data_IF_589345676785
#
_entry.id   IF_589345676785
#
_cell.length_a   1.000
_cell.length_b   1.000
_cell.length_c   1.000
_cell.angle_alpha   90.00
_cell.angle_beta   90.00
_cell.angle_gamma   90.00
#
_symmetry.space_group_name_H-M   'P 1'
#
loop_
_entity.id
_entity.type
_entity.pdbx_description
1 polymer ?
#
# COMPACT_ATOMS: atom_id res chain seq x y z
N UNK A 1 -38.42 -32.41 -50.16
CA UNK A 1 -37.59 -32.85 -48.92
C UNK A 1 -36.53 -31.85 -48.95
N UNK A 2 -37.23 -31.21 -47.35
CA UNK A 2 -35.82 -30.28 -46.92
C UNK A 2 -35.91 -31.17 -45.27
N UNK A 3 -34.60 -31.48 -45.23
CA UNK A 3 -34.34 -32.05 -43.91
C UNK A 3 -33.86 -30.79 -43.21
N UNK A 4 -34.70 -30.97 -41.67
CA UNK A 4 -34.12 -29.89 -40.76
C UNK A 4 -32.70 -30.64 -39.94
N UNK A 5 -31.36 -29.43 -39.54
CA UNK A 5 -30.64 -29.71 -39.24
C UNK A 5 -30.48 -29.17 -38.12
N UNK A 6 -30.11 -30.50 -36.79
CA UNK A 6 -30.63 -30.45 -35.19
C UNK A 6 -29.82 -28.99 -34.63
N UNK A 7 -30.35 -27.76 -34.07
CA UNK A 7 -30.19 -26.86 -33.27
C UNK A 7 -29.52 -27.21 -32.10
N UNK A 8 -30.15 -28.73 -31.42
CA UNK A 8 -30.20 -29.10 -30.05
C UNK A 8 -28.90 -29.43 -29.92
N UNK A 9 -27.64 -29.42 -31.08
CA UNK A 9 -26.07 -30.17 -30.33
C UNK A 9 -25.15 -28.66 -29.89
N UNK A 10 -25.59 -27.46 -30.21
CA UNK A 10 -25.57 -26.14 -30.45
C UNK A 10 -25.38 -26.14 -28.83
N UNK A 11 -27.06 -26.02 -28.03
CA UNK A 11 -26.96 -25.64 -26.31
C UNK A 11 -26.46 -26.39 -25.23
N UNK A 12 -26.36 -27.74 -25.78
CA UNK A 12 -25.56 -29.03 -24.59
C UNK A 12 -23.93 -28.49 -24.17
N UNK A 13 -23.71 -27.63 -25.15
CA UNK A 13 -22.09 -27.23 -25.32
C UNK A 13 -21.75 -26.40 -24.05
N UNK A 14 -22.86 -25.17 -24.68
CA UNK A 14 -22.45 -23.99 -23.85
C UNK A 14 -23.01 -24.19 -22.33
N UNK A 15 -23.69 -25.62 -22.05
CA UNK A 15 -24.26 -25.48 -20.67
C UNK A 15 -23.17 -26.70 -19.71
N UNK A 16 -22.21 -27.37 -20.46
CA UNK A 16 -21.11 -28.10 -19.89
C UNK A 16 -20.02 -27.17 -19.40
N UNK A 17 -19.62 -25.69 -20.19
CA UNK A 17 -18.85 -25.73 -19.53
C UNK A 17 -18.71 -24.04 -18.15
N UNK A 18 -20.42 -23.34 -17.99
CA UNK A 18 -20.76 -23.03 -17.30
C UNK A 18 -20.37 -23.34 -15.85
N UNK A 19 -19.99 -24.75 -15.19
CA UNK A 19 -19.63 -25.27 -13.75
C UNK A 19 -18.30 -25.19 -13.90
N UNK A 20 -17.12 -24.97 -14.98
CA UNK A 20 -16.12 -24.69 -15.14
C UNK A 20 -15.45 -23.42 -14.55
N UNK A 21 -16.34 -22.39 -15.46
CA UNK A 21 -15.96 -20.95 -15.16
C UNK A 21 -16.53 -21.09 -13.95
N UNK A 22 -17.62 -21.00 -13.03
CA UNK A 22 -17.77 -20.98 -11.68
C UNK A 22 -16.67 -21.68 -11.18
N UNK A 23 -16.49 -22.57 -11.01
CA UNK A 23 -15.15 -23.53 -10.18
C UNK A 23 -14.11 -22.67 -10.33
N UNK A 24 -13.63 -22.30 -11.39
CA UNK A 24 -12.54 -21.63 -11.53
C UNK A 24 -12.30 -20.14 -10.67
N UNK A 25 -13.58 -19.27 -10.79
CA UNK A 25 -14.09 -18.15 -9.78
C UNK A 25 -13.48 -18.43 -8.57
N UNK A 26 -14.28 -19.28 -8.04
CA UNK A 26 -14.47 -20.04 -6.36
C UNK A 26 -13.14 -20.25 -6.11
N UNK A 27 -12.24 -21.08 -6.95
CA UNK A 27 -11.11 -21.06 -6.54
C UNK A 27 -9.53 -20.43 -6.36
N UNK A 28 -10.28 -19.69 -7.08
CA UNK A 28 -9.45 -18.54 -7.22
C UNK A 28 -9.32 -17.21 -6.16
N UNK A 29 -10.99 -16.95 -5.89
CA UNK A 29 -11.24 -16.00 -4.65
C UNK A 29 -10.89 -17.18 -3.61
N UNK A 30 -10.77 -18.29 -3.34
CA UNK A 30 -10.21 -18.97 -2.38
C UNK A 30 -9.13 -18.67 -1.98
N UNK A 31 -7.92 -19.15 -3.67
CA UNK A 31 -6.35 -19.00 -3.32
C UNK A 31 -5.78 -17.35 -3.30
N UNK A 32 -6.82 -16.56 -3.34
CA UNK A 32 -6.49 -14.46 -3.10
C UNK A 32 -6.86 -14.23 -1.53
N UNK A 33 -7.71 -15.11 -0.83
CA UNK A 33 -7.86 -14.93 0.47
C UNK A 33 -6.44 -15.70 1.67
N UNK A 34 -6.03 -16.68 0.98
CA UNK A 34 -5.43 -17.92 1.68
C UNK A 34 -3.93 -16.67 1.37
N UNK A 35 -3.44 -16.41 -0.06
CA UNK A 35 -2.51 -15.40 -0.30
C UNK A 35 -2.83 -14.23 0.39
N UNK A 36 -3.68 -13.69 0.93
CA UNK A 36 -4.17 -12.08 1.78
C UNK A 36 -3.29 -12.77 3.23
N UNK A 37 -4.35 -13.83 3.78
CA UNK A 37 -3.34 -14.41 4.82
C UNK A 37 -1.54 -14.89 4.94
N UNK A 38 -1.69 -15.53 4.27
CA UNK A 38 0.07 -15.68 4.53
C UNK A 38 0.77 -14.92 4.34
N UNK A 39 0.99 -13.66 3.69
CA UNK A 39 1.16 -11.99 3.64
C UNK A 39 1.11 -11.64 4.54
N UNK A 40 0.09 -12.02 5.65
CA UNK A 40 -0.54 -10.62 6.76
C UNK A 40 -1.08 -9.61 5.95
N UNK A 41 -1.60 -9.37 4.88
CA UNK A 41 -2.23 -8.15 4.67
C UNK A 41 -2.80 -7.45 5.33
N UNK A 42 -3.55 -7.77 6.40
CA UNK A 42 -4.43 -7.14 7.43
C UNK A 42 -3.54 -6.10 8.25
N UNK A 43 -2.38 -6.29 8.05
CA UNK A 43 -1.41 -5.85 8.85
C UNK A 43 -0.69 -4.61 8.30
N UNK A 44 -1.15 -3.76 7.13
CA UNK A 44 -1.46 -2.87 6.07
C UNK A 44 -2.24 -1.96 6.75
N UNK A 45 -3.17 -2.49 7.67
CA UNK A 45 -4.39 -1.30 7.78
C UNK A 45 -3.83 -0.46 9.09
N UNK A 46 -2.84 -0.58 10.13
CA UNK A 46 -2.07 0.41 10.80
C UNK A 46 -1.31 1.30 9.71
N UNK A 47 -0.59 1.01 9.22
CA UNK A 47 0.15 1.78 8.32
C UNK A 47 -0.21 2.63 7.45
N UNK A 48 -2.09 2.28 7.13
CA UNK A 48 -2.80 3.18 6.52
C UNK A 48 -3.03 4.31 7.22
N UNK A 49 -3.43 4.05 8.33
CA UNK A 49 -3.70 4.75 9.29
C UNK A 49 -2.90 5.90 9.98
N UNK A 50 -1.63 5.64 9.80
CA UNK A 50 -0.56 6.22 10.65
C UNK A 50 -0.46 7.38 9.10
N UNK A 51 -0.42 6.90 7.89
CA UNK A 51 -0.02 7.92 6.21
C UNK A 51 -1.45 8.49 6.43
N UNK A 52 -2.66 8.66 6.87
CA UNK A 52 -3.48 9.40 7.09
C UNK A 52 -3.65 10.51 7.57
N UNK A 53 -2.75 10.33 8.84
CA UNK A 53 -2.67 10.59 10.10
C UNK A 53 -1.75 11.71 9.94
N UNK A 54 -0.39 11.46 8.99
CA UNK A 54 0.76 12.20 8.71
C UNK A 54 0.18 13.32 8.11
N UNK A 55 -0.94 13.33 7.38
CA UNK A 55 -1.73 14.58 6.52
C UNK A 55 -2.18 15.90 7.43
N UNK A 56 -2.80 15.51 8.58
CA UNK A 56 -3.00 16.30 9.75
C UNK A 56 -2.41 18.12 9.39
N UNK A 57 -0.72 18.03 9.27
CA UNK A 57 -0.48 19.08 9.65
C UNK A 57 -0.34 19.86 8.09
N UNK A 58 -0.47 19.04 6.89
CA UNK A 58 -0.92 19.89 5.91
C UNK A 58 -1.91 19.99 5.58
N UNK A 59 -2.68 19.41 6.38
CA UNK A 59 -4.81 19.89 6.01
C UNK A 59 -4.72 21.09 6.81
N UNK A 60 -4.15 21.28 8.08
CA UNK A 60 -4.73 22.57 8.86
C UNK A 60 -4.03 23.74 8.24
N UNK A 61 -2.62 23.40 7.24
CA UNK A 61 -2.08 24.24 6.96
C UNK A 61 -2.34 24.91 5.40
N UNK A 62 -3.39 23.90 5.01
CA UNK A 62 -4.22 24.05 3.46
C UNK A 62 -5.62 25.33 3.98
N UNK A 63 -6.47 24.68 5.35
CA UNK A 63 -6.96 25.16 5.79
C UNK A 63 -6.51 26.59 6.70
N UNK A 64 -5.90 27.00 6.96
CA UNK A 64 -5.16 28.33 7.06
C UNK A 64 -5.16 29.44 5.79
N UNK A 65 -4.62 28.63 5.02
CA UNK A 65 -4.49 29.26 3.78
C UNK A 65 -5.55 29.83 2.78
N UNK A 66 -6.59 28.59 2.78
CA UNK A 66 -7.70 28.74 2.12
C UNK A 66 -8.87 29.89 3.06
N UNK A 67 -8.71 29.97 3.25
CA UNK A 67 -9.61 30.55 5.05
C UNK A 67 -9.13 32.11 4.99
N UNK A 68 -7.25 32.78 4.33
CA UNK A 68 -6.99 33.34 4.61
C UNK A 68 -6.87 33.85 6.05
N UNK A 69 -6.55 32.87 7.13
CA UNK A 69 -6.06 33.07 8.42
C UNK A 69 -4.73 33.88 8.59
N UNK A 70 -4.59 34.61 9.49
CA UNK A 70 -3.20 34.81 9.68
C UNK A 70 -3.24 34.44 11.38
N UNK A 71 -2.74 34.53 11.64
CA UNK A 71 -2.23 34.08 13.05
C UNK A 71 -1.13 35.02 14.05
N UNK A 72 -1.58 35.98 14.95
CA UNK A 72 -0.79 36.93 15.54
C UNK A 72 -0.06 35.26 16.47
N UNK A 73 1.14 36.41 17.00
CA UNK A 73 2.13 35.33 17.93
C UNK A 73 2.00 34.75 18.64
N UNK A 74 0.57 35.45 19.70
CA UNK A 74 0.11 34.45 20.91
C UNK A 74 -1.03 33.58 20.38
N UNK A 75 -1.33 33.55 19.20
CA UNK A 75 -2.28 32.83 18.48
C UNK A 75 -1.04 31.35 17.56
N UNK A 76 0.26 31.65 17.74
CA UNK A 76 1.37 30.47 17.18
C UNK A 76 1.41 29.66 18.38
N UNK A 77 1.87 30.55 19.75
CA UNK A 77 2.04 29.70 20.45
C UNK A 77 0.88 28.93 20.93
N UNK A 78 -0.36 29.49 21.25
CA UNK A 78 -0.80 28.39 21.60
C UNK A 78 -1.67 27.40 20.48
N UNK A 79 -1.84 27.62 19.22
CA UNK A 79 -1.39 26.60 18.23
C UNK A 79 -0.82 24.99 18.55
N UNK A 80 0.42 25.87 18.21
CA UNK A 80 1.77 24.78 19.37
C UNK A 80 1.64 24.01 19.96
N UNK A 81 0.76 24.74 21.33
CA UNK A 81 0.81 24.18 22.38
C UNK A 81 -0.36 23.09 22.33
N UNK A 82 -1.24 23.38 21.58
CA UNK A 82 -2.60 22.28 20.75
C UNK A 82 -2.21 21.60 19.96
N UNK A 83 -1.26 21.61 18.88
CA UNK A 83 -0.87 20.24 18.16
C UNK A 83 -0.61 19.25 18.26
N UNK A 84 -0.09 18.92 19.37
CA UNK A 84 -0.04 17.57 20.42
C UNK A 84 -1.29 16.79 20.13
N UNK A 85 -2.59 17.79 21.00
CA UNK A 85 -3.40 17.33 21.01
C UNK A 85 -4.77 16.80 19.86
N UNK A 86 -4.17 17.79 19.02
CA UNK A 86 -4.92 17.75 17.32
C UNK A 86 -4.49 16.45 16.81
N UNK A 87 -2.72 16.79 16.59
CA UNK A 87 -2.70 14.86 16.00
C UNK A 87 -2.92 13.84 16.52
N UNK A 88 -3.16 13.40 18.31
CA UNK A 88 -3.28 12.47 18.91
C UNK A 88 -4.73 12.26 18.36
N UNK A 89 -5.61 13.81 18.33
CA UNK A 89 -7.44 13.15 17.96
C UNK A 89 -7.41 12.75 16.46
N UNK A 90 -6.37 13.13 15.22
CA UNK A 90 -6.37 12.80 13.99
C UNK A 90 -6.19 11.06 13.80
N UNK A 91 -5.19 11.24 14.81
CA UNK A 91 -4.60 9.54 14.79
C UNK A 91 -5.74 8.50 15.04
N UNK A 92 -6.18 9.33 16.28
CA UNK A 92 -7.66 8.29 17.13
C UNK A 92 -8.80 8.03 15.65
N UNK A 93 -9.00 9.15 14.99
CA UNK A 93 -10.15 9.19 14.00
C UNK A 93 -9.77 8.01 12.80
N UNK A 94 -8.11 8.12 12.50
CA UNK A 94 -7.48 7.34 11.19
C UNK A 94 -7.79 5.53 12.11
N UNK A 95 -7.24 5.46 13.30
CA UNK A 95 -7.16 4.50 14.12
C UNK A 95 -8.88 3.69 13.75
N UNK A 96 -9.69 4.64 14.59
CA UNK A 96 -10.83 3.71 14.69
C UNK A 96 -11.74 3.92 13.09
N UNK A 97 -11.28 4.36 12.31
CA UNK A 97 -11.80 4.29 10.75
C UNK A 97 -11.02 2.49 10.77
N UNK A 98 -9.20 2.53 10.18
CA UNK A 98 -9.65 1.49 9.54
C UNK A 98 -9.39 0.25 10.25
N UNK A 99 -9.39 0.23 11.86
CA UNK A 99 -10.08 -0.47 12.99
C UNK A 99 -11.27 -0.94 12.70
N UNK A 100 -12.30 -0.54 12.01
CA UNK A 100 -13.44 -0.63 12.15
C UNK A 100 -13.76 -2.26 11.30
N UNK A 101 -15.13 -3.16 12.00
CA UNK A 101 -15.04 -3.69 10.97
C UNK A 101 -15.62 -3.72 9.76
N UNK A 102 -16.30 -2.95 9.22
CA UNK A 102 -16.68 -2.56 7.86
C UNK A 102 -15.39 -1.98 6.77
N UNK A 103 -14.90 -1.37 7.46
CA UNK A 103 -13.47 -1.21 6.57
C UNK A 103 -12.37 -2.10 6.48
N UNK A 104 -11.96 -3.32 7.51
CA UNK A 104 -12.02 -4.31 7.21
C UNK A 104 -12.45 -5.76 6.75
N UNK A 105 -13.85 -5.60 5.96
CA UNK A 105 -14.14 -6.10 5.40
C UNK A 105 -14.14 -5.91 3.94
N UNK A 106 -13.61 -4.33 4.22
CA UNK A 106 -14.21 -3.73 2.62
C UNK A 106 -11.99 -3.98 1.99
N UNK A 107 -11.90 -3.41 2.65
CA UNK A 107 -9.93 -4.09 2.59
C UNK A 107 -10.25 -5.56 2.09
N UNK A 108 -10.53 -6.28 2.88
CA UNK A 108 -10.26 -7.93 2.26
C UNK A 108 -11.00 -8.42 1.02
N UNK A 109 -12.23 -7.64 0.85
CA UNK A 109 -12.41 -7.82 -0.53
C UNK A 109 -12.04 -7.20 -1.66
N UNK A 110 -10.92 -6.11 -1.09
CA UNK A 110 -10.59 -5.07 -1.95
C UNK A 110 -9.27 -5.80 -2.45
N UNK A 111 -8.58 -6.73 -1.75
CA UNK A 111 -7.27 -7.19 -1.79
C UNK A 111 -7.87 -8.62 -2.50
N UNK A 112 -8.76 -9.67 -2.38
CA UNK A 112 -9.24 -10.61 -2.87
C UNK A 112 -9.38 -10.28 -4.68
N UNK A 113 -10.33 -9.45 -4.85
CA UNK A 113 -10.44 -9.16 -6.05
C UNK A 113 -9.52 -8.85 -6.54
N UNK A 114 -8.26 -7.90 -5.78
CA UNK A 114 -6.93 -7.27 -7.02
C UNK A 114 -6.35 -8.90 -7.27
N UNK A 115 -6.18 -9.61 -6.35
CA UNK A 115 -5.57 -10.87 -6.61
C UNK A 115 -5.95 -11.74 -7.70
N UNK A 116 -7.68 -11.91 -7.49
CA UNK A 116 -8.28 -12.67 -8.66
C UNK A 116 -8.32 -11.89 -9.47
N UNK A 117 -8.00 -10.39 -10.01
CA UNK A 117 -7.93 -10.13 -10.99
C UNK A 117 -6.47 -9.91 -11.91
N UNK A 118 -6.05 -10.39 -11.08
CA UNK A 118 -4.19 -10.71 -11.93
C UNK A 118 -3.84 -12.49 -11.75
N UNK A 119 -4.61 -12.98 -11.08
CA UNK A 119 -3.87 -14.40 -11.45
C UNK A 119 -5.08 -15.25 -11.29
N UNK A 120 -4.80 -16.50 -11.85
CA UNK A 120 -5.79 -17.75 -11.99
C UNK A 120 -5.34 -18.61 -10.55
N UNK A 121 -6.67 -19.47 -10.56
CA UNK A 121 -6.81 -20.16 -9.26
C UNK A 121 -5.46 -21.19 -8.96
N UNK A 122 -4.88 -21.58 -10.27
CA UNK A 122 -3.72 -22.73 -10.21
C UNK A 122 -1.96 -21.48 -10.06
N UNK A 123 -2.24 -20.26 -10.54
CA UNK A 123 -0.99 -19.26 -10.23
C UNK A 123 -0.98 -19.25 -8.48
N UNK A 124 -2.27 -18.96 -8.06
CA UNK A 124 -2.84 -18.69 -6.45
C UNK A 124 -2.31 -19.96 -5.55
N UNK A 125 -2.76 -21.36 -6.27
CA UNK A 125 -2.00 -22.22 -5.52
C UNK A 125 -0.74 -22.75 -5.52
N UNK A 126 0.16 -21.84 -6.39
CA UNK A 126 1.45 -22.11 -6.90
C UNK A 126 2.28 -21.55 -5.64
N UNK A 127 1.70 -19.81 -5.74
CA UNK A 127 2.64 -18.94 -4.64
C UNK A 127 2.10 -18.99 -3.32
N UNK A 128 0.67 -19.93 -3.17
CA UNK A 128 0.49 -20.06 -1.57
C UNK A 128 1.34 -20.99 -1.01
N UNK A 129 1.93 -21.92 -2.10
CA UNK A 129 2.84 -23.38 -1.61
C UNK A 129 4.08 -22.61 -1.94
N UNK A 130 4.60 -22.05 -2.51
CA UNK A 130 5.82 -21.34 -2.57
C UNK A 130 5.80 -21.10 -0.81
N UNK A 131 5.14 -19.75 -0.74
CA UNK A 131 5.08 -18.80 0.88
C UNK A 131 4.86 -19.41 1.73
N UNK A 132 4.25 -20.69 1.48
CA UNK A 132 4.12 -21.64 3.08
C UNK A 132 5.23 -22.25 3.08
N UNK A 133 5.84 -22.84 2.15
CA UNK A 133 7.13 -23.31 2.45
C UNK A 133 8.09 -22.84 2.97
N UNK A 134 9.28 -23.49 3.49
CA UNK A 134 10.05 -22.67 5.04
C UNK A 134 11.27 -22.02 4.03
N UNK A 135 11.11 -21.85 2.72
CA UNK A 135 11.89 -21.08 1.52
C UNK A 135 11.25 -20.14 1.47
N UNK A 136 10.00 -20.18 1.18
CA UNK A 136 9.16 -18.82 1.11
C UNK A 136 9.48 -17.96 2.78
N UNK A 137 8.90 -18.59 3.66
CA UNK A 137 8.96 -17.98 5.04
C UNK A 137 10.25 -17.62 5.45
N UNK A 138 11.20 -18.34 4.91
CA UNK A 138 12.70 -17.60 5.16
C UNK A 138 13.05 -16.13 4.51
N UNK A 139 12.40 -16.43 3.09
CA UNK A 139 12.47 -15.42 2.22
C UNK A 139 11.32 -13.64 2.47
N UNK A 140 10.71 -14.38 2.53
CA UNK A 140 9.51 -13.07 3.23
C UNK A 140 10.23 -12.29 4.80
N UNK A 141 10.88 -12.85 5.37
CA UNK A 141 11.43 -11.99 6.99
C UNK A 141 12.71 -11.22 6.31
N UNK A 142 13.32 -11.93 5.41
CA UNK A 142 15.03 -11.71 5.05
C UNK A 142 14.71 -10.70 3.57
N UNK A 143 13.97 -10.91 2.96
CA UNK A 143 13.73 -9.76 1.54
C UNK A 143 13.88 -8.26 2.38
N UNK A 144 13.55 -7.55 3.37
CA UNK A 144 13.47 -6.03 3.76
C UNK A 144 15.05 -5.86 4.01
N UNK A 145 15.46 -6.84 4.94
CA UNK A 145 16.92 -6.96 5.51
C UNK A 145 18.03 -6.82 4.44
N UNK A 146 17.61 -7.54 3.53
CA UNK A 146 18.76 -7.57 1.90
C UNK A 146 18.12 -6.27 1.60
N UNK A 147 17.36 -6.08 1.35
CA UNK A 147 17.02 -4.40 0.58
C UNK A 147 17.92 -3.60 1.27
N UNK A 148 17.68 -3.14 2.66
CA UNK A 148 18.07 -2.90 3.49
C UNK A 148 19.78 -2.71 3.11
N UNK A 149 20.30 -3.54 3.48
CA UNK A 149 21.99 -3.81 3.43
C UNK A 149 22.10 -3.26 1.35
N UNK A 150 21.50 -3.27 0.60
CA UNK A 150 21.76 -3.37 -0.81
C UNK A 150 21.94 -1.96 -0.74
N UNK A 151 20.87 -1.06 -0.49
CA UNK A 151 20.62 0.55 0.10
C UNK A 151 21.30 0.81 0.63
N UNK A 152 22.08 0.67 1.98
CA UNK A 152 22.58 1.28 2.66
C UNK A 152 24.45 1.06 2.03
N UNK A 153 24.71 -0.27 1.39
CA UNK A 153 26.15 0.30 0.83
C UNK A 153 25.98 1.04 -0.64
N UNK A 154 24.63 0.89 -1.32
CA UNK A 154 24.49 1.79 -2.06
C UNK A 154 24.82 4.00 -1.52
N UNK A 155 24.46 3.58 -1.11
CA UNK A 155 24.42 5.15 0.06
C UNK A 155 25.82 5.43 0.56
N UNK A 156 26.39 4.40 1.08
CA UNK A 156 27.74 4.77 1.49
C UNK A 156 28.90 4.83 0.58
N UNK A 157 28.45 4.35 -0.67
CA UNK A 157 29.32 4.34 -2.32
C UNK A 157 28.84 6.12 -2.49
N UNK A 158 27.68 6.06 -2.53
CA UNK A 158 27.45 7.34 -2.93
C UNK A 158 28.03 9.03 -2.11
N UNK A 159 27.61 8.77 -0.62
CA UNK A 159 28.58 9.10 0.13
C UNK A 159 29.69 10.01 -0.05
N UNK A 160 30.53 8.90 -0.18
CA UNK A 160 31.97 9.00 -0.40
C UNK A 160 31.89 9.24 -1.85
N UNK A 161 31.19 9.48 -2.81
CA UNK A 161 31.50 10.38 -4.16
C UNK A 161 31.01 11.65 -4.39
N UNK A 162 29.52 11.91 -3.10
CA UNK A 162 28.74 12.73 -3.48
C UNK A 162 29.18 14.08 -2.65
N UNK A 163 29.72 13.50 -1.08
CA UNK A 163 30.01 14.70 -0.06
C UNK A 163 30.97 15.72 -0.66
N UNK A 164 32.48 15.21 -1.21
CA UNK A 164 33.10 16.18 -1.33
C UNK A 164 32.41 17.42 -2.31
N UNK A 165 31.60 17.14 -3.05
CA UNK A 165 31.02 17.33 -4.54
C UNK A 165 29.72 18.39 -3.85
N UNK A 166 29.25 18.02 -2.39
CA UNK A 166 28.28 18.95 -1.82
C UNK A 166 28.96 19.56 -0.93
N UNK A 167 30.03 19.53 -0.16
CA UNK A 167 30.96 20.63 0.13
C UNK A 167 31.59 21.89 -0.44
N UNK A 168 31.51 21.16 -1.82
CA UNK A 168 32.45 22.34 -2.73
C UNK A 168 31.21 23.01 -3.37
N UNK A 169 30.35 22.78 -3.40
CA UNK A 169 29.13 23.53 -3.54
C UNK A 169 28.21 24.52 -2.61
N UNK A 170 28.43 23.73 -1.12
CA UNK A 170 28.11 24.60 -0.33
C UNK A 170 29.44 26.19 0.32
N UNK A 171 30.51 25.65 -0.26
CA UNK A 171 31.38 26.62 -0.33
C UNK A 171 31.85 27.79 -0.90
N UNK A 172 31.04 26.82 -2.39
CA UNK A 172 30.85 28.00 -3.52
C UNK A 172 29.62 29.08 -3.01
N UNK A 173 28.82 28.79 -2.68
CA UNK A 173 27.35 29.23 -1.95
C UNK A 173 27.89 30.03 -1.32
N UNK A 174 28.35 29.70 -0.18
CA UNK A 174 29.19 30.56 0.73
C UNK A 174 29.73 31.68 0.94
N UNK A 175 30.82 31.62 -0.45
CA UNK A 175 31.40 32.60 -0.62
C UNK A 175 30.73 33.77 -1.37
N UNK A 176 29.47 32.98 -2.18
CA UNK A 176 28.50 34.06 -2.83
C UNK A 176 27.77 35.34 -1.61
N UNK A 177 27.60 34.91 -0.76
CA UNK A 177 27.20 35.55 0.37
C UNK A 177 27.99 36.23 1.12
N UNK A 178 29.59 35.63 1.43
CA UNK A 178 30.34 36.28 2.55
C UNK A 178 31.18 37.48 1.81
N UNK A 179 31.01 37.60 0.61
CA UNK A 179 31.89 38.68 -0.41
C UNK A 179 30.77 39.90 -0.07
N UNK A 180 31.35 40.60 1.08
CA UNK A 180 31.16 42.11 0.98
C UNK A 180 32.39 42.98 0.73
#
# INVERSE_FOLDING_TARGET
>A
MFASRPLKAGLLAALLALPMLAHADAAQEAGAKELAATLNINNMLPGLAQRTSASALPLLQEYFVKNKIKLSDAQQKKAQEGLKGYGEKIHKLADDYFGSAAVKTQFEQTVVKSFSAQFSGDELKQINAFYKSAAGQKFMKQQPQIGDAIAGETLKAAEKALLPKMQAAAEAYGKTIAKK
#
